data_IF_988201836013
#
_entry.id   IF_988201836013
#
_cell.length_a   1.000
_cell.length_b   1.000
_cell.length_c   1.000
_cell.angle_alpha   90.00
_cell.angle_beta   90.00
_cell.angle_gamma   90.00
#
_symmetry.space_group_name_H-M   'P 1'
#
loop_
_entity.id
_entity.type
_entity.pdbx_description
1 polymer ?
#
# COMPACT_ATOMS: atom_id res chain seq x y z
N UNK A 1 21.03 1.49 16.45
CA UNK A 1 19.96 1.33 17.49
C UNK A 1 19.23 2.04 17.10
N UNK A 2 17.23 2.20 17.44
CA UNK A 2 16.18 2.72 17.90
C UNK A 2 16.48 2.96 19.62
N UNK A 3 16.88 4.24 19.99
CA UNK A 3 16.71 4.13 21.46
C UNK A 3 15.21 3.78 22.60
N UNK A 4 15.33 3.13 23.17
CA UNK A 4 13.90 2.48 23.65
C UNK A 4 13.61 3.09 25.18
N UNK A 5 14.76 3.90 25.51
CA UNK A 5 14.61 5.20 26.45
C UNK A 5 13.73 6.35 25.69
N UNK A 6 13.34 6.54 24.85
CA UNK A 6 12.69 7.79 23.97
C UNK A 6 11.88 7.72 23.47
N UNK A 7 10.43 7.87 23.48
CA UNK A 7 8.83 7.83 22.64
C UNK A 7 9.55 8.16 21.01
N UNK A 8 9.47 6.38 20.27
CA UNK A 8 9.14 6.71 19.32
C UNK A 8 8.26 7.46 18.69
N UNK A 9 8.35 8.60 17.20
CA UNK A 9 7.52 8.90 16.61
C UNK A 9 7.38 9.02 14.91
N UNK A 10 6.78 8.89 14.42
CA UNK A 10 6.47 8.90 13.03
C UNK A 10 5.32 10.27 12.22
N UNK A 11 6.47 11.10 12.11
CA UNK A 11 5.42 12.61 11.94
C UNK A 11 5.01 12.75 10.42
N UNK A 12 5.56 11.99 9.42
CA UNK A 12 5.54 12.09 8.15
C UNK A 12 4.64 10.45 7.56
N UNK A 13 3.60 10.35 7.60
CA UNK A 13 2.66 8.89 7.10
C UNK A 13 1.71 9.14 6.90
N UNK A 14 1.33 8.53 5.53
CA UNK A 14 0.23 8.64 4.82
C UNK A 14 -0.67 7.50 5.36
N UNK A 15 -1.32 7.38 5.62
CA UNK A 15 -2.77 6.40 6.44
C UNK A 15 -3.26 5.81 5.00
N UNK A 16 -3.52 6.66 4.30
CA UNK A 16 -4.24 6.15 2.61
C UNK A 16 -3.11 5.39 1.89
N UNK A 17 -2.05 5.49 1.83
CA UNK A 17 -1.10 4.79 1.13
C UNK A 17 -0.01 3.85 2.12
N UNK A 18 -0.61 3.76 3.54
CA UNK A 18 -0.34 2.51 3.85
C UNK A 18 -1.26 1.37 4.08
N UNK A 19 -2.05 1.14 3.61
CA UNK A 19 -3.04 -0.05 3.48
C UNK A 19 -2.78 -0.77 3.27
N UNK A 20 -2.62 -1.97 4.05
CA UNK A 20 -2.55 -3.63 4.31
C UNK A 20 -2.94 -4.13 2.77
N UNK A 21 -2.14 -4.83 1.66
CA UNK A 21 -2.57 -5.45 0.38
C UNK A 21 -3.89 -6.66 0.71
N UNK A 22 -3.38 -7.07 2.27
CA UNK A 22 -4.36 -8.21 2.30
C UNK A 22 -5.68 -7.63 2.59
N UNK A 23 -6.14 -6.29 2.93
CA UNK A 23 -6.73 -5.44 3.46
C UNK A 23 -7.68 -4.99 2.20
N UNK A 24 -6.63 -4.88 0.76
CA UNK A 24 -7.25 -4.73 -0.28
C UNK A 24 -8.49 -5.65 -0.52
N UNK A 25 -7.29 -6.80 -0.82
CA UNK A 25 -8.26 -7.98 -1.47
C UNK A 25 -9.34 -8.32 -1.36
N UNK A 26 -9.50 -7.98 0.62
CA UNK A 26 -10.97 -8.59 1.54
C UNK A 26 -11.80 -7.60 1.32
N UNK A 27 -11.60 -6.11 1.13
CA UNK A 27 -12.30 -5.46 0.34
C UNK A 27 -12.80 -5.42 -0.28
N UNK A 28 -12.43 -5.52 -1.55
CA UNK A 28 -12.48 -5.90 -2.69
C UNK A 28 -13.25 -7.14 -3.12
N UNK A 29 -13.07 -7.93 -2.67
CA UNK A 29 -13.88 -9.28 -1.93
C UNK A 29 -15.57 -9.18 -1.43
N UNK A 30 -15.66 -8.30 -0.57
CA UNK A 30 -16.64 -8.20 0.63
C UNK A 30 -17.57 -7.13 -0.57
N UNK A 31 -17.16 -6.26 -1.29
CA UNK A 31 -17.69 -5.25 -1.86
C UNK A 31 -18.11 -5.89 -3.27
N UNK A 32 -17.65 -7.04 -3.67
CA UNK A 32 -17.54 -7.21 -5.45
C UNK A 32 -16.85 -6.11 -6.35
N UNK A 33 -15.32 -5.69 -6.12
CA UNK A 33 -15.04 -5.37 -6.93
C UNK A 33 -13.78 -5.82 -7.62
N UNK A 34 -13.92 -5.16 -8.76
CA UNK A 34 -13.00 -6.09 -9.84
C UNK A 34 -11.08 -5.37 -9.04
N UNK A 35 -10.54 -6.43 -8.94
CA UNK A 35 -8.89 -6.23 -8.98
C UNK A 35 -7.98 -6.81 -9.33
N UNK A 36 -6.73 -6.34 -9.89
CA UNK A 36 -6.35 -7.14 -10.40
C UNK A 36 -5.58 -8.01 -10.46
N UNK A 37 -5.47 -8.64 -9.04
CA UNK A 37 -5.23 -10.09 -8.85
C UNK A 37 -5.93 -10.76 -7.68
N UNK A 38 -5.91 -12.11 -7.18
CA UNK A 38 -6.72 -12.63 -6.60
C UNK A 38 -6.27 -12.95 -5.30
N UNK A 39 -4.84 -13.28 -5.50
CA UNK A 39 -4.15 -13.59 -4.62
C UNK A 39 -2.93 -12.66 -3.73
N UNK A 40 -2.80 -12.78 -2.88
CA UNK A 40 -1.58 -11.63 -2.14
C UNK A 40 -0.42 -11.49 -2.80
N UNK A 41 0.23 -12.42 -3.23
CA UNK A 41 1.44 -12.70 -4.40
C UNK A 41 1.34 -11.93 -5.34
N UNK A 42 0.03 -12.47 -6.18
CA UNK A 42 -0.26 -11.58 -7.17
C UNK A 42 -0.67 -10.08 -7.19
N UNK A 43 -1.07 -9.59 -6.14
CA UNK A 43 -1.22 -8.64 -6.33
C UNK A 43 -0.44 -7.02 -5.62
N UNK A 44 0.39 -7.65 -4.84
CA UNK A 44 1.84 -6.89 -4.82
C UNK A 44 2.49 -6.32 -5.73
N UNK A 45 3.00 -6.75 -6.85
CA UNK A 45 3.07 -5.98 -7.95
C UNK A 45 2.37 -4.85 -8.33
N UNK A 46 0.82 -4.43 -7.95
CA UNK A 46 0.06 -3.39 -8.56
C UNK A 46 0.31 -2.45 -7.20
N UNK A 47 0.61 -3.19 -6.09
CA UNK A 47 -0.29 -1.96 -5.11
C UNK A 47 1.16 -1.65 -4.32
N UNK A 48 2.29 -2.16 -4.32
CA UNK A 48 3.68 -2.07 -4.06
C UNK A 48 4.49 -1.74 -4.72
N UNK A 49 5.47 -0.42 -4.40
CA UNK A 49 6.74 -0.06 -5.28
C UNK A 49 7.85 -0.84 -5.33
N UNK A 50 8.20 -2.16 -6.23
CA UNK A 50 9.21 -3.32 -6.20
C UNK A 50 10.45 -2.73 -6.87
N UNK A 51 10.51 -1.96 -7.93
CA UNK A 51 11.44 -1.08 -8.46
C UNK A 51 11.75 0.79 -8.10
N UNK A 52 12.56 1.39 -8.30
CA UNK A 52 12.21 2.90 -8.29
C UNK A 52 11.86 3.44 -9.53
N UNK A 53 10.59 4.34 -9.31
CA UNK A 53 9.53 4.55 -10.29
C UNK A 53 10.50 5.75 -11.09
N UNK A 54 9.90 6.61 -12.10
CA UNK A 54 11.05 7.63 -12.97
C UNK A 54 10.21 8.74 -12.35
N UNK A 55 9.10 9.26 -11.79
CA UNK A 55 8.70 10.28 -11.55
C UNK A 55 7.91 10.03 -9.82
N UNK A 56 7.65 11.02 -9.02
CA UNK A 56 6.98 10.87 -8.09
C UNK A 56 5.14 10.29 -8.76
N UNK A 57 4.62 11.11 -9.97
CA UNK A 57 3.12 10.85 -10.12
C UNK A 57 3.37 9.51 -10.56
N UNK A 58 3.98 8.68 -10.69
CA UNK A 58 4.29 7.40 -11.12
C UNK A 58 4.59 6.51 -10.03
N UNK A 59 5.18 7.02 -9.05
CA UNK A 59 4.97 6.56 -7.66
C UNK A 59 3.88 6.47 -6.79
N UNK A 60 2.56 7.66 -7.24
CA UNK A 60 1.51 7.92 -6.34
C UNK A 60 0.75 6.90 -6.92
N UNK A 61 0.94 6.58 -7.97
CA UNK A 61 -0.21 5.26 -8.87
C UNK A 61 -0.51 4.41 -7.96
N UNK A 62 0.86 3.63 -7.53
CA UNK A 62 0.58 2.66 -6.49
C UNK A 62 -0.22 2.86 -5.26
N UNK A 63 -0.54 3.69 -5.12
CA UNK A 63 -1.91 3.82 -3.98
C UNK A 63 -2.92 3.57 -4.65
N UNK A 64 -2.76 3.82 -5.51
CA UNK A 64 -4.79 4.04 -5.95
C UNK A 64 -5.64 2.61 -5.94
N UNK A 65 -4.89 1.25 -5.82
CA UNK A 65 -5.69 0.46 -5.41
C UNK A 65 -6.33 0.15 -3.68
N UNK A 66 -5.27 0.82 -3.27
CA UNK A 66 -5.83 1.08 -1.85
C UNK A 66 -6.60 2.40 -1.58
N UNK A 67 -6.97 3.19 -2.59
CA UNK A 67 -8.08 4.77 -1.93
C UNK A 67 -8.65 5.01 -3.51
N UNK A 68 -9.25 3.89 -4.21
CA UNK A 68 -9.79 4.31 -5.13
C UNK A 68 -11.97 4.11 -4.79
#
# INVERSE_FOLDING_TARGET
MIDSKIPLTDIHRHLDGNIRAQTILDLGRQFNLALPASTLETLRPHVQVGQNEPDLVSFLQKLDWGVK
#
